data_IF_651944658748
#
_entry.id   IF_651944658748
#
_cell.length_a   1.000
_cell.length_b   1.000
_cell.length_c   1.000
_cell.angle_alpha   90.00
_cell.angle_beta   90.00
_cell.angle_gamma   90.00
#
_symmetry.space_group_name_H-M   'P 1'
#
loop_
_entity.id
_entity.type
_entity.pdbx_description
1 polymer ?
#
# COMPACT_ATOMS: atom_id res chain seq x y z
N UNK A 1 -4.79 -26.02 13.07
CA UNK A 1 -4.62 -26.78 11.75
C UNK A 1 -3.44 -25.84 10.85
N UNK A 2 -2.91 -25.82 10.40
CA UNK A 2 -2.12 -24.97 9.80
C UNK A 2 -2.38 -25.31 8.12
N UNK A 3 -2.80 -24.33 7.85
CA UNK A 3 -3.28 -23.99 6.20
C UNK A 3 -1.95 -24.42 5.33
N UNK A 4 -1.85 -25.65 4.66
CA UNK A 4 -0.65 -25.83 3.94
C UNK A 4 -1.46 -25.60 2.71
N UNK A 5 -1.09 -24.22 1.91
CA UNK A 5 -1.05 -24.14 0.25
C UNK A 5 -0.60 -25.30 -0.64
N UNK A 6 -2.09 -26.12 -1.12
CA UNK A 6 -1.88 -26.58 -2.09
C UNK A 6 -1.79 -26.08 -3.27
N UNK A 7 -0.49 -26.38 -4.01
CA UNK A 7 0.68 -25.74 -4.86
C UNK A 7 0.28 -26.25 -6.08
N UNK A 8 -0.85 -27.24 -6.48
CA UNK A 8 -1.04 -28.34 -7.44
C UNK A 8 -2.03 -27.46 -8.36
N UNK A 9 -2.50 -26.16 -8.09
CA UNK A 9 -3.67 -25.72 -8.61
C UNK A 9 -3.11 -24.01 -9.58
N UNK A 10 -1.89 -24.34 -9.80
CA UNK A 10 -1.30 -23.04 -10.91
C UNK A 10 -1.45 -23.15 -12.24
N UNK A 11 -2.62 -23.11 -12.45
CA UNK A 11 -3.13 -22.67 -14.10
C UNK A 11 -2.70 -21.76 -14.51
N UNK A 12 -2.35 -21.38 -15.57
CA UNK A 12 -1.96 -19.72 -16.13
C UNK A 12 -3.11 -19.27 -16.38
N UNK A 13 -4.15 -19.75 -16.83
CA UNK A 13 -5.70 -18.66 -16.66
C UNK A 13 -6.86 -19.41 -15.35
N UNK A 14 -6.24 -21.07 -14.75
CA UNK A 14 -7.15 -21.49 -13.57
C UNK A 14 -7.14 -20.45 -12.25
N UNK A 15 -7.70 -21.21 -11.49
CA UNK A 15 -8.39 -20.65 -9.78
C UNK A 15 -7.39 -20.10 -9.33
N UNK A 16 -6.19 -19.87 -9.56
CA UNK A 16 -5.27 -18.84 -8.91
C UNK A 16 -4.23 -18.98 -10.28
N UNK A 17 -4.30 -17.88 -10.70
CA UNK A 17 -3.93 -16.98 -12.24
C UNK A 17 -2.24 -16.46 -12.02
N UNK A 18 -1.65 -17.41 -12.65
CA UNK A 18 0.04 -16.90 -12.36
C UNK A 18 -0.25 -15.74 -13.48
N UNK A 19 -0.86 -15.63 -14.47
CA UNK A 19 -0.95 -14.66 -15.61
C UNK A 19 -1.44 -13.54 -14.88
N UNK A 20 -2.34 -13.33 -13.95
CA UNK A 20 -2.78 -12.36 -13.60
C UNK A 20 -1.55 -11.64 -12.16
N UNK A 21 -0.85 -12.74 -11.45
CA UNK A 21 0.60 -12.08 -10.83
C UNK A 21 1.21 -11.70 -12.13
N UNK A 22 1.40 -12.47 -12.85
CA UNK A 22 2.60 -11.70 -14.51
C UNK A 22 2.04 -10.01 -14.30
N UNK A 23 0.85 -9.87 -14.95
CA UNK A 23 0.03 -8.83 -15.19
C UNK A 23 0.42 -7.61 -13.92
N UNK A 24 0.44 -8.21 -12.85
CA UNK A 24 0.26 -6.95 -11.64
C UNK A 24 1.34 -6.73 -11.46
N UNK A 25 2.78 -7.84 -11.49
CA UNK A 25 4.20 -7.25 -11.61
C UNK A 25 4.46 -6.50 -12.45
N UNK A 26 3.97 -6.71 -13.68
CA UNK A 26 3.94 -5.64 -14.87
C UNK A 26 3.84 -4.20 -14.40
N UNK A 27 2.79 -4.40 -14.27
CA UNK A 27 1.92 -2.73 -13.41
C UNK A 27 2.59 -2.35 -12.49
N UNK A 28 3.14 -3.41 -11.65
CA UNK A 28 3.84 -2.68 -10.15
C UNK A 28 4.86 -1.69 -10.53
N UNK A 29 5.83 -2.93 -11.19
CA UNK A 29 7.00 -1.84 -11.97
C UNK A 29 7.22 -0.58 -12.90
N UNK A 30 6.11 -0.86 -13.65
CA UNK A 30 5.34 0.36 -14.45
C UNK A 30 4.94 1.91 -13.35
N UNK A 31 4.30 1.46 -12.29
CA UNK A 31 4.26 2.00 -11.35
C UNK A 31 5.23 2.53 -10.53
N UNK A 32 6.52 1.66 -10.26
CA UNK A 32 7.66 2.38 -9.65
C UNK A 32 8.42 3.40 -10.63
N UNK A 33 8.16 3.07 -12.08
CA UNK A 33 9.01 3.83 -13.16
C UNK A 33 8.49 5.13 -13.46
N UNK A 34 7.04 5.01 -13.06
CA UNK A 34 6.36 5.99 -13.54
C UNK A 34 6.32 7.40 -12.29
N UNK A 35 6.48 6.59 -10.88
CA UNK A 35 6.81 7.38 -9.23
C UNK A 35 8.50 7.90 -9.51
N UNK A 36 9.04 7.08 -10.42
CA UNK A 36 10.42 7.77 -10.34
C UNK A 36 10.43 8.72 -11.10
N UNK A 37 9.68 8.70 -12.22
CA UNK A 37 9.51 9.64 -13.43
C UNK A 37 8.66 10.98 -12.89
N UNK A 38 7.86 11.10 -12.41
CA UNK A 38 7.15 12.28 -11.39
C UNK A 38 8.46 12.91 -10.46
N UNK A 39 8.74 11.92 -9.93
CA UNK A 39 9.92 12.63 -8.54
C UNK A 39 10.74 13.74 -9.49
N UNK A 40 11.87 12.54 -10.67
CA UNK A 40 12.14 13.47 -11.73
C UNK A 40 11.79 14.69 -11.96
N UNK A 41 10.33 15.02 -12.74
CA UNK A 41 9.78 15.89 -13.17
C UNK A 41 9.34 17.10 -12.43
N UNK A 42 8.50 16.54 -10.94
CA UNK A 42 8.39 17.63 -9.86
C UNK A 42 10.13 17.97 -9.51
N UNK A 43 10.94 17.33 -9.29
CA UNK A 43 12.50 17.88 -8.72
C UNK A 43 12.64 18.95 -9.44
N UNK A 44 12.88 19.00 -11.02
CA UNK A 44 13.28 19.50 -11.94
C UNK A 44 12.23 20.36 -11.46
N UNK A 45 11.11 20.92 -11.72
CA UNK A 45 10.05 22.18 -11.61
C UNK A 45 10.58 23.00 -10.44
N UNK A 46 11.02 22.61 -9.42
CA UNK A 46 11.56 22.76 -8.14
C UNK A 46 12.77 22.98 -8.06
N UNK A 47 13.43 23.08 -8.99
CA UNK A 47 14.71 23.27 -8.90
C UNK A 47 15.64 24.46 -8.76
N UNK A 48 14.67 25.53 -9.10
CA UNK A 48 14.75 26.80 -8.78
C UNK A 48 14.84 27.41 -7.75
N UNK A 49 13.94 26.51 -6.12
CA UNK A 49 13.56 26.83 -5.18
C UNK A 49 14.12 25.71 -4.29
N UNK A 50 15.67 24.96 -4.52
CA UNK A 50 16.45 23.87 -4.04
C UNK A 50 16.60 23.63 -2.28
N UNK A 51 15.39 23.84 -1.69
CA UNK A 51 14.61 23.92 -0.70
C UNK A 51 14.84 22.49 -0.25
N UNK A 52 14.95 21.95 0.85
CA UNK A 52 14.59 19.91 0.95
C UNK A 52 13.06 20.18 1.48
N UNK A 53 12.44 21.29 1.69
CA UNK A 53 10.82 21.36 1.76
C UNK A 53 10.32 20.51 0.28
N UNK A 54 11.09 21.69 -0.55
CA UNK A 54 11.00 21.04 -2.08
C UNK A 54 10.51 19.20 -2.33
N UNK A 55 12.06 19.12 -2.17
CA UNK A 55 11.85 17.76 -2.17
C UNK A 55 11.19 16.75 -1.35
N UNK A 56 11.17 17.16 0.21
CA UNK A 56 9.67 16.29 1.07
C UNK A 56 8.24 16.52 0.59
N UNK A 57 8.28 17.65 -0.31
CA UNK A 57 6.62 18.41 -0.91
C UNK A 57 6.80 17.22 -2.45
N UNK A 58 7.51 17.08 -3.21
CA UNK A 58 7.65 16.37 -4.20
C UNK A 58 7.57 14.57 -3.42
N UNK A 59 8.86 13.90 -2.72
CA UNK A 59 8.55 12.89 -2.43
C UNK A 59 6.71 12.79 -1.58
N UNK A 60 5.80 13.26 -0.70
CA UNK A 60 4.54 13.56 -0.48
C UNK A 60 3.93 13.50 -1.64
N UNK A 61 4.06 13.74 -2.30
CA UNK A 61 3.00 13.94 -3.92
C UNK A 61 3.07 12.22 -4.52
N UNK A 62 4.63 12.22 -5.06
CA UNK A 62 4.57 11.10 -5.25
C UNK A 62 4.53 9.68 -4.69
N UNK A 63 4.08 9.84 -3.47
CA UNK A 63 3.56 8.40 -2.48
C UNK A 63 2.45 8.39 -2.43
N UNK A 64 1.18 9.49 -2.89
CA UNK A 64 0.34 9.32 -2.89
C UNK A 64 -0.51 9.13 -4.21
N UNK A 65 0.60 9.46 -5.46
CA UNK A 65 0.05 9.44 -6.72
C UNK A 65 0.18 7.45 -6.60
N UNK A 66 1.46 7.01 -6.66
CA UNK A 66 2.25 5.80 -6.19
C UNK A 66 0.93 5.00 -5.71
N UNK A 67 0.66 5.03 -4.27
CA UNK A 67 -0.58 4.60 -3.52
C UNK A 67 -1.93 4.34 -4.72
N UNK A 68 -2.51 5.35 -5.12
CA UNK A 68 -3.53 5.47 -5.97
C UNK A 68 -3.37 4.77 -7.31
N UNK A 69 -2.21 4.63 -7.78
CA UNK A 69 -2.43 3.78 -9.33
C UNK A 69 -1.91 2.43 -8.65
N UNK A 70 -1.53 1.91 -7.53
CA UNK A 70 -1.39 0.47 -6.86
C UNK A 70 -2.76 0.20 -7.18
N UNK A 71 -3.76 0.43 -5.99
CA UNK A 71 -5.10 0.50 -5.46
C UNK A 71 -5.73 0.28 -7.06
N UNK A 72 -6.36 0.99 -8.07
CA UNK A 72 -6.12 1.24 -9.57
C UNK A 72 -5.84 -0.51 -10.12
N UNK A 73 -4.34 -0.72 -9.77
CA UNK A 73 -4.25 -1.70 -10.70
C UNK A 73 -4.78 -3.09 -10.17
N UNK A 74 -4.87 -3.17 -8.85
CA UNK A 74 -5.98 -3.92 -7.96
C UNK A 74 -7.38 -4.23 -8.58
N UNK A 75 -7.66 -2.85 -8.73
CA UNK A 75 -9.33 -3.05 -9.58
C UNK A 75 -9.38 -3.32 -10.97
N UNK A 76 -8.35 -3.35 -11.38
CA UNK A 76 -8.14 -3.57 -13.03
C UNK A 76 -8.22 -5.15 -13.11
N UNK A 77 -7.62 -5.99 -12.35
CA UNK A 77 -7.49 -7.51 -12.44
C UNK A 77 -8.93 -7.90 -11.56
N UNK A 78 -9.43 -6.97 -10.84
CA UNK A 78 -10.99 -7.44 -9.91
C UNK A 78 -11.81 -7.16 -11.43
N UNK A 79 -11.60 -5.96 -11.98
CA UNK A 79 -12.61 -6.49 -13.17
C UNK A 79 -12.39 -7.40 -14.55
N UNK A 80 -11.07 -7.84 -14.82
CA UNK A 80 -10.62 -8.97 -14.96
C UNK A 80 -10.81 -10.36 -14.44
N UNK A 81 -12.19 -10.16 -13.22
CA UNK A 81 -12.29 -11.45 -12.48
C UNK A 81 -11.72 -12.02 -11.65
N UNK A 82 -10.55 -11.28 -11.11
CA UNK A 82 -9.54 -11.71 -10.16
C UNK A 82 -9.92 -11.08 -8.57
N UNK A 83 -9.58 -11.96 -7.91
CA UNK A 83 -9.43 -10.80 -6.25
C UNK A 83 -7.86 -11.25 -6.25
N UNK A 84 -7.15 -10.30 -5.19
CA UNK A 84 -6.16 -10.67 -4.75
C UNK A 84 -6.66 -11.36 -3.00
N UNK A 85 -5.07 -12.67 -3.17
CA UNK A 85 -5.87 -13.08 -1.77
C UNK A 85 -4.78 -12.05 -0.73
N UNK A 86 -5.48 -12.18 0.78
CA UNK A 86 -4.81 -10.93 1.70
C UNK A 86 -3.25 -11.30 1.87
N UNK A 87 -2.69 -12.99 1.57
CA UNK A 87 -1.38 -13.43 2.13
C UNK A 87 -0.67 -12.91 0.64
N UNK A 88 0.44 -12.48 0.87
CA UNK A 88 1.66 -12.50 0.08
C UNK A 88 1.96 -14.08 -0.08
N UNK A 89 2.26 -14.56 -1.25
CA UNK A 89 2.24 -15.80 -1.38
C UNK A 89 4.38 -15.33 -1.72
N UNK A 90 5.07 -16.43 -1.20
CA UNK A 90 6.69 -17.10 -1.59
C UNK A 90 6.67 -17.51 -2.89
N UNK A 91 7.17 -16.45 -3.33
CA UNK A 91 8.09 -17.16 -4.95
C UNK A 91 9.61 -17.16 -4.79
N UNK A 92 9.79 -18.58 -5.48
CA UNK A 92 11.39 -18.67 -5.30
C UNK A 92 11.75 -19.66 -4.17
N UNK A 93 13.04 -20.21 -4.38
CA UNK A 93 13.25 -21.35 -3.64
C UNK A 93 14.96 -20.72 -2.72
N UNK A 94 15.04 -20.98 -1.31
CA UNK A 94 16.35 -20.93 -0.69
C UNK A 94 16.15 -19.52 -0.17
N UNK A 95 17.73 -18.70 -0.23
CA UNK A 95 17.33 -16.92 0.54
C UNK A 95 17.00 -15.76 -0.37
N UNK A 96 16.94 -16.39 -1.38
CA UNK A 96 16.58 -15.28 -2.45
C UNK A 96 14.85 -15.34 -2.89
N UNK A 97 13.65 -15.28 -1.69
CA UNK A 97 12.80 -15.51 -1.90
C UNK A 97 11.96 -14.19 -1.80
N UNK A 98 10.85 -13.79 -3.08
CA UNK A 98 10.30 -12.81 -2.59
C UNK A 98 8.56 -12.92 -2.54
N UNK A 99 7.82 -11.66 -2.11
CA UNK A 99 6.37 -12.18 -1.68
C UNK A 99 6.09 -11.16 -2.34
N UNK A 100 4.93 -12.06 -3.31
CA UNK A 100 4.11 -11.89 -4.38
C UNK A 100 2.42 -11.47 -3.97
N UNK A 101 1.87 -10.67 -4.56
CA UNK A 101 0.28 -10.82 -4.54
C UNK A 101 -0.18 -12.01 -5.58
N UNK A 102 -0.69 -13.12 -4.80
CA UNK A 102 -1.28 -14.15 -5.74
C UNK A 102 -3.09 -13.63 -5.97
N UNK A 103 -3.10 -14.33 -7.46
CA UNK A 103 -5.00 -13.39 -7.40
C UNK A 103 -5.73 -14.59 -7.44
N UNK A 104 -6.66 -14.82 -7.55
CA UNK A 104 -7.16 -15.96 -7.61
C UNK A 104 -8.47 -15.43 -7.93
N UNK A 105 -9.35 -16.79 -8.93
CA UNK A 105 -10.94 -16.21 -9.82
C UNK A 105 -11.44 -16.21 -9.15
N UNK A 106 -12.96 -15.18 -9.62
CA UNK A 106 -13.78 -14.97 -8.88
C UNK A 106 -15.16 -16.64 -8.41
N UNK A 107 -15.20 -16.97 -7.62
CA UNK A 107 -15.92 -18.38 -7.46
C UNK A 107 -17.33 -17.50 -7.45
N UNK A 108 -18.71 -18.53 -7.44
CA UNK A 108 -19.86 -18.08 -7.64
C UNK A 108 -19.92 -17.38 -5.74
N UNK A 109 -19.30 -17.84 -5.16
CA UNK A 109 -19.89 -17.71 -3.32
C UNK A 109 -19.47 -16.74 -3.48
N UNK A 110 -17.69 -16.10 -4.12
CA UNK A 110 -17.09 -14.85 -3.86
C UNK A 110 -18.14 -13.93 -4.53
N UNK A 111 -18.61 -13.97 -5.05
CA UNK A 111 -19.43 -13.02 -5.85
C UNK A 111 -20.83 -12.71 -5.39
N UNK A 112 -21.29 -13.66 -4.60
CA UNK A 112 -22.95 -13.55 -3.84
C UNK A 112 -22.06 -12.65 -2.35
N UNK A 113 -21.19 -13.03 -1.80
CA UNK A 113 -20.66 -12.25 -0.73
C UNK A 113 -20.22 -10.80 -1.14
N UNK A 114 -19.47 -10.81 -2.50
CA UNK A 114 -18.86 -9.58 -2.84
C UNK A 114 -20.39 -8.43 -3.40
N UNK A 115 -21.38 -8.97 -3.76
CA UNK A 115 -22.29 -8.33 -3.65
C UNK A 115 -22.94 -7.67 -2.62
N UNK A 116 -22.91 -8.25 -1.69
CA UNK A 116 -23.60 -7.75 -0.56
C UNK A 116 -22.99 -6.69 0.00
N UNK A 117 -21.77 -6.30 -0.46
CA UNK A 117 -21.13 -5.30 -0.14
C UNK A 117 -21.66 -4.04 0.29
N UNK A 118 -21.67 -3.46 1.17
CA UNK A 118 -21.80 -1.94 1.35
C UNK A 118 -21.00 -0.79 0.93
N UNK A 119 -20.91 -0.27 -0.21
CA UNK A 119 -20.41 0.64 -0.97
C UNK A 119 -20.22 1.65 -0.27
N UNK A 120 -21.11 2.38 0.15
CA UNK A 120 -20.93 3.63 1.27
C UNK A 120 -19.40 3.10 2.11
N UNK A 121 -19.56 2.06 2.62
CA UNK A 121 -18.79 1.98 4.14
C UNK A 121 -17.51 1.78 3.63
N UNK A 122 -17.50 0.78 2.32
CA UNK A 122 -15.98 0.34 1.53
C UNK A 122 -15.46 2.09 1.12
N UNK A 123 -16.27 2.79 0.24
CA UNK A 123 -15.71 4.48 -0.03
C UNK A 123 -15.32 5.05 1.07
N UNK A 124 -16.16 5.01 2.20
CA UNK A 124 -15.69 6.02 3.28
C UNK A 124 -14.71 5.32 3.84
N UNK A 125 -14.77 4.26 4.23
CA UNK A 125 -12.78 3.47 5.02
C UNK A 125 -11.91 3.83 3.79
N UNK A 126 -11.77 3.59 2.73
CA UNK A 126 -10.86 4.04 1.71
C UNK A 126 -10.52 5.98 2.07
N UNK A 127 -11.39 6.70 1.75
CA UNK A 127 -11.03 8.03 1.75
C UNK A 127 -10.52 8.31 3.04
N UNK A 128 -10.76 7.87 4.08
CA UNK A 128 -10.61 7.91 5.68
C UNK A 128 -9.34 6.97 5.89
N UNK A 129 -9.11 5.94 5.27
CA UNK A 129 -7.71 5.79 5.12
C UNK A 129 -6.57 6.29 4.53
N UNK A 130 -7.03 6.85 3.54
CA UNK A 130 -6.00 7.60 2.77
C UNK A 130 -5.99 9.29 3.39
N UNK A 131 -6.71 9.48 3.87
CA UNK A 131 -6.69 10.65 4.52
C UNK A 131 -5.97 10.59 6.48
N UNK A 132 -6.07 9.48 6.74
CA UNK A 132 -5.31 8.88 7.94
C UNK A 132 -3.67 8.80 7.45
N UNK A 133 -3.31 7.97 6.29
CA UNK A 133 -1.70 7.81 6.42
C UNK A 133 -1.57 9.14 5.91
N UNK A 134 -2.25 10.46 5.11
CA UNK A 134 -1.62 11.13 4.56
C UNK A 134 -1.24 12.38 5.90
N UNK A 135 -2.28 12.58 7.15
CA UNK A 135 -1.95 13.27 8.23
C UNK A 135 -0.74 12.66 8.89
N UNK A 136 -0.49 10.89 8.59
CA UNK A 136 0.50 11.02 9.53
C UNK A 136 1.71 11.10 8.56
N UNK A 137 1.99 11.27 7.68
CA UNK A 137 3.00 11.28 6.54
C UNK A 137 3.22 12.95 6.65
N UNK A 138 2.26 13.96 6.66
CA UNK A 138 2.18 15.27 6.66
C UNK A 138 3.25 16.40 8.02
N UNK A 139 2.61 15.15 8.97
CA UNK A 139 3.61 15.50 10.53
C UNK A 139 4.82 15.13 10.87
N UNK A 140 4.94 14.01 9.37
CA UNK A 140 6.54 13.50 9.64
C UNK A 140 7.58 14.68 8.82
N UNK A 141 6.81 15.10 7.42
CA UNK A 141 6.75 15.95 6.17
C UNK A 141 7.31 17.21 7.76
N UNK A 142 6.35 17.69 8.17
CA UNK A 142 7.00 18.84 9.10
C UNK A 142 7.88 18.26 10.16
N UNK A 143 7.92 17.54 10.90
CA UNK A 143 9.19 17.31 11.89
C UNK A 143 10.46 16.80 10.89
N UNK A 144 10.45 16.32 9.63
CA UNK A 144 11.84 16.24 9.03
C UNK A 144 11.90 17.53 8.81
N UNK A 145 11.78 18.91 7.95
CA UNK A 145 11.83 20.04 7.52
C UNK A 145 12.46 20.37 9.10
N UNK A 146 11.74 20.45 10.43
CA UNK A 146 12.24 21.32 11.88
C UNK A 146 13.64 20.12 11.93
N UNK A 147 13.75 19.34 12.27
CA UNK A 147 14.59 18.11 12.51
C UNK A 147 16.13 18.92 11.27
N UNK A 148 15.68 19.30 10.11
CA UNK A 148 16.66 19.37 9.17
C UNK A 148 17.51 20.48 9.39
N UNK A 149 16.68 21.63 9.62
CA UNK A 149 16.64 23.12 9.69
C UNK A 149 17.76 23.49 11.36
N UNK A 150 17.11 22.67 12.47
CA UNK A 150 17.96 22.65 13.16
C UNK A 150 19.14 22.17 13.72
N UNK A 151 19.21 20.68 13.02
CA UNK A 151 20.29 20.00 13.25
C UNK A 151 21.78 19.80 11.90
N UNK A 152 21.23 19.81 10.36
CA UNK A 152 22.13 19.46 9.45
C UNK A 152 22.64 20.63 9.22
N UNK A 153 21.78 21.79 9.06
CA UNK A 153 22.01 23.24 8.21
C UNK A 153 23.70 23.97 9.45
N UNK A 154 22.92 23.37 10.64
CA UNK A 154 23.86 23.96 11.83
C UNK A 154 25.43 23.44 11.88
N UNK A 155 25.38 21.95 11.27
CA UNK A 155 27.31 20.96 11.34
C UNK A 155 27.43 20.41 9.79
N UNK A 156 28.60 20.68 9.92
CA UNK A 156 28.99 19.80 8.65
C UNK A 156 30.05 18.57 8.35
N UNK A 157 30.60 18.77 10.19
CA UNK A 157 31.01 17.08 10.43
C UNK A 157 30.14 16.24 10.57
N UNK A 158 28.53 16.07 11.16
CA UNK A 158 27.85 15.27 11.35
C UNK A 158 26.61 14.87 10.67
N UNK A 159 26.60 15.51 8.95
CA UNK A 159 25.66 14.75 8.00
C UNK A 159 25.58 13.43 8.13
N UNK A 160 26.28 12.29 8.02
CA UNK A 160 26.36 11.25 7.53
C UNK A 160 25.46 10.46 8.86
N UNK A 161 25.65 10.47 10.14
CA UNK A 161 25.20 10.29 11.21
C UNK A 161 23.57 10.47 11.34
N UNK A 162 23.12 12.16 10.79
CA UNK A 162 22.03 11.94 10.85
C UNK A 162 20.79 11.73 9.75
N UNK A 163 21.62 11.88 8.73
CA UNK A 163 21.10 10.66 7.26
C UNK A 163 21.03 9.27 7.70
N UNK A 164 21.28 8.57 8.44
CA UNK A 164 21.33 7.22 8.92
C UNK A 164 20.17 7.27 9.96
N UNK A 165 19.99 8.40 10.89
CA UNK A 165 19.27 8.38 11.35
C UNK A 165 17.90 8.44 10.95
N UNK A 166 17.96 9.04 10.36
CA UNK A 166 16.93 9.71 9.48
C UNK A 166 16.06 8.51 8.47
N UNK A 167 17.28 7.58 7.89
CA UNK A 167 16.31 6.72 7.15
C UNK A 167 15.75 5.37 8.33
N UNK A 168 16.39 5.35 9.69
CA UNK A 168 15.98 4.86 10.61
C UNK A 168 14.36 5.19 11.31
N UNK A 169 14.37 6.29 11.43
CA UNK A 169 12.95 6.90 11.31
C UNK A 169 11.95 6.97 10.51
N UNK A 170 12.48 6.75 9.22
CA UNK A 170 11.85 6.22 7.91
C UNK A 170 11.19 4.89 8.27
N UNK A 171 11.86 4.11 8.29
CA UNK A 171 11.83 2.49 8.89
C UNK A 171 10.81 2.32 9.94
N UNK A 172 11.24 2.99 10.91
CA UNK A 172 10.47 2.63 12.17
C UNK A 172 9.03 3.20 11.77
N UNK A 173 9.18 4.28 11.42
CA UNK A 173 7.52 4.62 10.64
C UNK A 173 6.75 3.83 10.00
N UNK A 174 7.16 3.36 8.96
CA UNK A 174 6.85 2.22 8.10
C UNK A 174 6.02 1.05 8.82
N UNK A 175 6.81 0.30 10.34
CA UNK A 175 6.16 -0.28 10.70
C UNK A 175 5.14 -0.04 12.07
N UNK A 176 5.56 1.42 12.14
CA UNK A 176 4.25 2.40 13.24
C UNK A 176 2.52 2.46 12.47
N UNK A 177 2.74 2.69 10.87
CA UNK A 177 1.77 2.85 9.92
C UNK A 177 1.01 1.35 9.82
N UNK A 178 2.08 0.15 9.62
CA UNK A 178 1.12 -0.78 9.68
C UNK A 178 0.60 -1.37 11.01
N UNK A 179 1.08 -0.84 11.91
CA UNK A 179 0.53 -1.40 13.38
C UNK A 179 -0.76 -0.53 13.71
N UNK A 180 -0.86 0.45 12.92
CA UNK A 180 -1.98 1.93 13.32
C UNK A 180 -2.76 1.71 12.48
N UNK A 181 -2.77 0.63 11.11
CA UNK A 181 -3.85 0.21 10.20
C UNK A 181 -4.13 -0.85 10.25
N UNK A 182 -3.42 -1.59 11.30
CA UNK A 182 -4.12 -2.99 12.01
C UNK A 182 -5.33 -2.54 12.58
N UNK A 183 -4.56 -1.46 14.04
CA UNK A 183 -5.78 -1.23 15.17
C UNK A 183 -7.21 -0.08 14.18
N UNK A 184 -6.59 0.76 13.06
CA UNK A 184 -7.53 1.13 12.41
C UNK A 184 -8.87 0.51 11.98
N UNK A 185 -8.55 -0.42 11.61
CA UNK A 185 -9.65 -1.65 10.43
C UNK A 185 -10.54 -1.96 11.60
N UNK A 186 -9.85 -2.48 13.14
CA UNK A 186 -10.54 -2.81 14.08
C UNK A 186 -11.50 -2.23 14.62
N UNK A 187 -11.00 -0.65 14.61
CA UNK A 187 -12.14 0.46 14.95
C UNK A 187 -12.68 0.47 13.82
N UNK A 188 -12.80 0.76 12.91
CA UNK A 188 -13.80 1.33 11.74
C UNK A 188 -15.00 -0.04 11.90
N UNK A 189 -14.43 -1.14 11.83
CA UNK A 189 -15.58 -2.41 11.52
C UNK A 189 -16.41 -2.00 13.13
N UNK A 190 -15.88 -1.74 14.20
CA UNK A 190 -16.19 -2.14 15.20
C UNK A 190 -17.66 -1.01 15.29
N UNK A 191 -16.94 0.36 15.21
CA UNK A 191 -17.60 1.69 14.47
C UNK A 191 -19.09 1.51 14.42
N UNK A 192 -19.09 1.09 12.82
CA UNK A 192 -19.73 0.60 12.05
C UNK A 192 -20.84 -0.72 12.22
N UNK A 193 -20.31 -1.57 13.04
CA UNK A 193 -20.78 -2.43 13.31
C UNK A 193 -21.14 -3.33 11.92
N UNK A 194 -19.72 -3.86 11.17
CA UNK A 194 -20.03 -4.20 10.27
C UNK A 194 -19.15 -5.66 10.67
N UNK A 195 -19.39 -6.56 9.24
CA UNK A 195 -18.75 -7.90 8.98
C UNK A 195 -17.58 -8.06 8.09
N UNK A 196 -16.75 -8.10 7.75
CA UNK A 196 -15.15 -8.32 6.81
C UNK A 196 -14.75 -9.61 6.68
N UNK A 197 -15.47 -10.37 6.20
CA UNK A 197 -15.07 -12.10 5.70
C UNK A 197 -14.50 -12.14 5.03
N UNK A 198 -13.98 -11.41 3.66
CA UNK A 198 -13.64 -11.36 3.03
C UNK A 198 -12.45 -10.18 3.10
N UNK A 199 -11.79 -10.59 2.64
CA UNK A 199 -10.14 -9.13 2.66
C UNK A 199 -9.77 -9.82 1.10
N UNK A 200 -9.23 -8.24 0.86
CA UNK A 200 -8.77 -8.42 -0.62
C UNK A 200 -7.32 -7.62 -0.48
N UNK A 201 -6.36 -8.33 -0.64
CA UNK A 201 -5.01 -7.49 -0.50
C UNK A 201 -4.64 -6.81 0.85
N UNK A 202 -5.32 -7.49 2.19
CA UNK A 202 -4.67 -6.53 3.42
C UNK A 202 -6.16 -5.91 3.63
N UNK A 203 -6.95 -5.00 2.45
CA UNK A 203 -8.29 -4.42 2.97
C UNK A 203 -9.32 -5.78 2.91
N UNK A 204 -10.43 -4.65 4.23
CA UNK A 204 -11.59 -5.80 4.17
C UNK A 204 -12.86 -5.16 3.33
N UNK A 205 -13.44 -6.30 2.62
CA UNK A 205 -14.55 -6.16 2.36
C UNK A 205 -15.64 -6.49 3.11
N UNK A 206 -15.86 -4.63 3.65
CA UNK A 206 -17.44 -4.51 4.76
C UNK A 206 -18.84 -4.87 4.00
N UNK A 207 -19.02 -6.12 4.31
CA UNK A 207 -20.70 -6.01 4.89
C UNK A 207 -21.60 -5.53 6.30
N UNK A 208 -22.68 -5.32 6.13
CA UNK A 208 -23.49 -4.94 7.26
C UNK A 208 -23.61 -6.30 7.60
N UNK A 209 -23.63 -6.28 9.40
CA UNK A 209 -24.38 -7.45 9.79
C UNK A 209 -25.64 -7.67 9.45
N UNK A 210 -25.77 -9.06 9.41
CA UNK A 210 -27.15 -9.60 9.46
C UNK A 210 -27.64 -9.62 10.28
N UNK A 211 -29.04 -8.55 10.80
CA UNK A 211 -29.66 -8.80 12.24
C UNK A 211 -30.36 -9.76 12.40
#
# INVERSE_FOLDING_TARGET
>A
MDYRPDYSDKNFIGARSIFASILYFILACFNYFLALAYFAFIRELYSNHAKISSILICCFICYNLFFLIRELNFKILHWCGYHALPELVKFGSGSYSFHLPVFKRHTENYKVYYSKRSKKHQFLFLVSYILYVNLILGVLLIFSCVYWGIFIESSSEFQNWHALLFLFLIIILYFCIEALFKKYKLWFKNYFKLDDRIVEHGFPIYTLKEK
#
